data_IF_591014935155
#
_entry.id   IF_591014935155
#
_cell.length_a   1.000
_cell.length_b   1.000
_cell.length_c   1.000
_cell.angle_alpha   90.00
_cell.angle_beta   90.00
_cell.angle_gamma   90.00
#
_symmetry.space_group_name_H-M   'P 1'
#
loop_
_entity.id
_entity.type
_entity.pdbx_description
1 polymer ?
#
# COMPACT_ATOMS: atom_id res chain seq x y z
N UNK A 1 -3.17 8.79 -16.96
CA UNK A 1 -4.27 7.17 -16.58
C UNK A 1 -3.26 6.00 -16.51
N UNK A 2 -3.16 5.86 -14.61
CA UNK A 2 -2.06 4.69 -14.65
C UNK A 2 -2.81 3.36 -15.35
N UNK A 3 -2.56 2.67 -15.38
CA UNK A 3 -2.85 1.38 -16.24
C UNK A 3 -2.08 0.62 -15.29
N UNK A 4 -2.78 -0.75 -14.53
CA UNK A 4 -2.04 -1.36 -13.56
C UNK A 4 -0.91 -2.18 -14.23
N UNK A 5 -0.13 -2.43 -13.84
CA UNK A 5 0.77 -3.36 -14.32
C UNK A 5 0.41 -4.76 -13.77
N UNK A 6 -0.60 -4.97 -12.82
CA UNK A 6 -1.33 -5.82 -12.05
C UNK A 6 -2.48 -7.04 -12.43
N UNK A 7 -2.38 -7.76 -12.88
CA UNK A 7 -3.51 -8.81 -13.22
C UNK A 7 -4.23 -8.90 -12.36
N UNK A 8 -5.60 -9.56 -12.28
CA UNK A 8 -6.68 -9.61 -11.83
C UNK A 8 -6.34 -10.28 -10.69
N UNK A 9 -5.85 -11.35 -11.06
CA UNK A 9 -5.32 -12.53 -10.64
C UNK A 9 -4.30 -12.45 -9.43
N UNK A 10 -3.30 -11.68 -9.84
CA UNK A 10 -2.09 -10.80 -8.63
C UNK A 10 -2.98 -10.11 -7.90
N UNK A 11 -3.70 -8.85 -7.82
CA UNK A 11 -4.52 -8.25 -6.76
C UNK A 11 -5.15 -9.19 -5.87
N UNK A 12 -5.83 -10.47 -6.37
CA UNK A 12 -6.21 -10.91 -5.27
C UNK A 12 -5.45 -11.83 -4.28
N UNK A 13 -4.23 -11.98 -4.87
CA UNK A 13 -3.02 -12.82 -4.26
C UNK A 13 -2.31 -11.92 -3.46
N UNK A 14 -2.20 -10.80 -3.97
CA UNK A 14 -2.08 -9.57 -2.63
C UNK A 14 -2.68 -9.15 -1.69
N UNK A 15 -3.82 -9.33 -1.69
CA UNK A 15 -5.19 -9.04 -0.62
C UNK A 15 -5.06 -10.14 0.21
N UNK A 16 -5.18 -11.12 -0.43
CA UNK A 16 -4.95 -12.39 0.02
C UNK A 16 -3.68 -12.60 1.32
N UNK A 17 -2.25 -12.28 0.76
CA UNK A 17 -0.99 -12.23 1.52
C UNK A 17 -1.53 -11.06 2.71
N UNK A 18 -2.35 -9.68 2.09
CA UNK A 18 -2.47 -8.44 2.97
C UNK A 18 -3.48 -8.94 4.74
N UNK A 19 -3.82 -9.88 4.30
CA UNK A 19 -5.09 -10.47 5.03
C UNK A 19 -4.70 -10.60 6.89
N UNK A 20 -3.05 -11.23 6.52
CA UNK A 20 -2.33 -12.00 7.75
C UNK A 20 -1.24 -11.18 7.60
N UNK A 21 -1.18 -10.14 6.85
CA UNK A 21 0.40 -9.21 7.07
C UNK A 21 -0.12 -8.63 8.18
N UNK A 22 0.74 -8.05 8.89
CA UNK A 22 0.67 -6.67 10.06
C UNK A 22 0.64 -5.51 9.45
N UNK A 23 0.66 -4.74 10.66
CA UNK A 23 0.21 -3.33 10.12
C UNK A 23 1.71 -2.79 10.35
N UNK A 24 2.42 -2.26 9.20
CA UNK A 24 3.78 -2.00 9.28
C UNK A 24 3.77 -0.74 9.43
N UNK A 25 2.90 0.33 9.12
CA UNK A 25 2.89 1.64 8.82
C UNK A 25 1.24 2.61 9.87
N UNK A 26 1.34 3.50 10.59
CA UNK A 26 0.32 3.55 10.92
C UNK A 26 0.63 5.14 10.50
N UNK A 27 -0.50 5.80 9.99
CA UNK A 27 -1.10 7.05 9.48
C UNK A 27 -1.76 8.11 10.20
N UNK A 28 -1.40 9.02 11.00
CA UNK A 28 -1.80 9.70 11.85
C UNK A 28 -2.56 10.91 11.43
N UNK A 29 -3.04 12.49 12.20
CA UNK A 29 -3.85 13.23 11.73
C UNK A 29 -3.03 13.86 10.71
N UNK A 30 -1.74 13.93 10.60
CA UNK A 30 -1.03 14.48 9.04
C UNK A 30 -0.67 14.20 8.11
N UNK A 31 -1.42 12.43 8.07
CA UNK A 31 -1.48 12.08 6.36
C UNK A 31 -0.52 11.81 6.48
N UNK A 32 -0.52 12.25 4.48
CA UNK A 32 0.53 11.93 3.53
C UNK A 32 1.97 12.69 4.13
N UNK A 33 2.30 13.01 5.39
CA UNK A 33 3.49 14.44 5.54
C UNK A 33 4.77 13.20 4.84
N UNK A 34 5.50 14.44 4.43
CA UNK A 34 6.56 13.86 3.89
C UNK A 34 7.55 12.21 4.85
N UNK A 35 7.26 12.76 5.96
CA UNK A 35 7.97 11.42 7.07
C UNK A 35 7.22 10.03 6.00
N UNK A 36 5.77 10.07 6.49
CA UNK A 36 5.19 9.24 5.87
C UNK A 36 5.18 8.66 4.37
N UNK A 37 5.68 9.04 3.78
CA UNK A 37 6.15 8.83 2.11
C UNK A 37 7.17 7.91 2.02
N UNK A 38 8.59 8.33 3.00
CA UNK A 38 9.63 8.73 3.23
C UNK A 38 9.88 6.68 4.04
N UNK A 39 8.79 6.95 5.18
CA UNK A 39 8.39 5.40 5.37
C UNK A 39 7.66 4.19 4.58
N UNK A 40 6.84 4.77 4.25
CA UNK A 40 6.46 3.78 3.39
C UNK A 40 7.54 3.20 1.94
N UNK A 41 8.03 4.29 1.07
CA UNK A 41 9.13 3.68 0.24
C UNK A 41 9.94 2.80 1.14
N UNK A 42 10.70 3.17 2.04
CA UNK A 42 11.34 2.04 2.72
C UNK A 42 11.05 0.80 3.13
N UNK A 43 9.81 0.71 3.38
CA UNK A 43 9.26 -0.30 3.42
C UNK A 43 8.68 -1.37 2.31
N UNK A 44 8.20 -0.51 1.04
CA UNK A 44 8.36 -1.26 0.14
C UNK A 44 9.53 -1.52 -0.28
N UNK A 45 10.65 -0.67 -0.46
CA UNK A 45 11.95 -1.25 -0.56
C UNK A 45 12.32 -2.45 0.01
N UNK A 46 12.07 -3.14 1.12
CA UNK A 46 12.00 -4.28 1.58
C UNK A 46 11.34 -5.44 1.88
N UNK A 47 9.49 -4.79 1.55
CA UNK A 47 8.82 -5.85 1.78
C UNK A 47 7.99 -6.19 0.29
N UNK A 48 7.87 -4.89 -0.94
CA UNK A 48 7.32 -5.46 -1.87
C UNK A 48 5.44 -4.83 -1.56
N UNK A 49 5.45 -5.33 -0.87
CA UNK A 49 3.59 -5.46 -0.21
C UNK A 49 3.91 -4.86 1.19
N UNK A 50 3.10 -3.44 1.54
CA UNK A 50 2.96 -3.20 2.85
C UNK A 50 1.43 -2.64 3.05
N UNK A 51 1.45 -3.32 4.39
CA UNK A 51 0.06 -2.77 4.46
C UNK A 51 -0.13 -1.46 6.18
N UNK A 52 -0.96 -0.52 5.83
CA UNK A 52 -0.92 0.82 6.16
C UNK A 52 -2.23 1.14 7.08
N UNK A 53 -2.21 1.58 8.14
CA UNK A 53 -3.30 1.44 9.04
C UNK A 53 -3.33 2.99 9.26
N UNK A 54 -4.87 3.72 8.96
CA UNK A 54 -5.26 5.40 8.91
C UNK A 54 -5.62 5.22 10.23
N UNK A 55 -5.41 6.14 11.30
CA UNK A 55 -5.84 6.44 12.70
C UNK A 55 -6.15 7.52 12.61
N UNK A 56 -6.44 8.92 11.71
CA UNK A 56 -6.17 10.25 11.91
C UNK A 56 -7.53 10.39 12.00
N UNK A 57 -8.50 9.46 12.05
CA UNK A 57 -9.79 10.06 12.46
C UNK A 57 -10.67 10.39 10.68
N UNK A 58 -9.51 10.15 9.89
CA UNK A 58 -10.14 10.61 8.32
C UNK A 58 -11.19 9.67 7.66
N UNK A 59 -12.33 9.94 7.20
CA UNK A 59 -13.27 9.58 6.56
C UNK A 59 -13.09 8.82 5.02
N UNK A 60 -13.92 8.57 4.59
CA UNK A 60 -13.50 7.03 3.50
C UNK A 60 -13.24 8.24 1.88
N UNK A 61 -13.54 9.65 2.14
CA UNK A 61 -13.01 10.33 0.95
C UNK A 61 -12.05 10.66 0.88
N UNK A 62 -11.24 11.23 2.48
CA UNK A 62 -10.41 11.54 2.64
C UNK A 62 -8.92 10.76 2.68
N UNK A 63 -9.29 9.31 3.40
CA UNK A 63 -8.51 7.88 3.38
C UNK A 63 -8.15 7.96 2.15
N UNK A 64 -9.00 7.66 0.93
CA UNK A 64 -9.10 7.28 -0.70
C UNK A 64 -8.26 8.36 -1.16
N UNK A 65 -8.13 9.66 -0.96
CA UNK A 65 -7.46 10.51 -1.46
C UNK A 65 -5.60 10.20 -1.05
N UNK A 66 -5.57 9.96 0.38
CA UNK A 66 -4.32 9.58 0.67
C UNK A 66 -4.06 8.28 0.42
N UNK A 67 -4.77 7.39 0.17
CA UNK A 67 -4.34 6.01 -0.39
C UNK A 67 -3.90 6.86 -1.97
N UNK A 68 -4.14 7.61 -2.65
CA UNK A 68 -3.67 7.98 -4.00
C UNK A 68 -2.20 8.99 -3.62
N UNK A 69 -2.72 10.01 -2.88
CA UNK A 69 -1.34 10.49 -2.57
C UNK A 69 -0.27 10.00 -2.12
N UNK A 70 -0.06 8.84 -1.55
CA UNK A 70 1.07 8.06 -1.32
C UNK A 70 1.89 7.23 -2.45
N UNK A 71 0.59 6.50 -2.79
CA UNK A 71 0.88 5.76 -4.21
C UNK A 71 1.82 6.32 -4.94
N UNK A 72 1.60 7.70 -5.28
CA UNK A 72 2.08 8.44 -6.33
C UNK A 72 3.63 8.72 -6.06
N UNK A 73 3.30 9.59 -4.20
CA UNK A 73 4.77 9.74 -3.75
C UNK A 73 5.35 8.48 -3.63
N UNK A 74 4.95 7.14 -3.67
CA UNK A 74 5.94 5.84 -3.66
C UNK A 74 6.10 5.37 -4.84
N UNK A 75 5.37 5.72 -5.86
CA UNK A 75 5.64 5.20 -7.28
C UNK A 75 4.81 3.50 -7.17
N UNK A 76 4.08 3.55 -5.88
CA UNK A 76 3.26 2.06 -5.51
C UNK A 76 1.95 2.19 -6.13
N UNK A 77 1.34 1.11 -5.88
CA UNK A 77 -0.03 0.57 -6.16
C UNK A 77 -0.70 0.67 -5.28
N UNK A 78 -2.30 1.12 -4.46
CA UNK A 78 -2.80 0.31 -3.23
C UNK A 78 -3.79 -0.30 -4.05
N UNK A 79 -3.55 -1.67 -3.88
CA UNK A 79 -3.91 -2.80 -4.10
C UNK A 79 -5.55 -2.92 -3.67
N UNK A 80 -5.66 -2.90 -2.83
CA UNK A 80 -6.45 -2.94 -1.67
C UNK A 80 -6.95 -2.10 -0.55
N UNK A 81 -8.19 -2.03 -0.33
CA UNK A 81 -8.45 -1.31 1.26
C UNK A 81 -9.41 -1.69 1.72
N UNK A 82 -9.28 -1.91 2.94
CA UNK A 82 -10.61 -2.32 3.88
C UNK A 82 -10.33 -1.93 5.10
N UNK A 83 -11.97 -1.10 5.37
CA UNK A 83 -11.92 -0.29 6.72
C UNK A 83 -10.56 0.86 7.03
N UNK A 84 -10.09 0.78 7.63
CA UNK A 84 -9.11 1.99 8.07
C UNK A 84 -7.86 1.13 7.43
N UNK A 85 -7.83 0.45 6.81
CA UNK A 85 -6.01 -0.07 6.06
C UNK A 85 -6.05 -0.32 4.82
N UNK A 86 -5.09 -0.05 4.35
CA UNK A 86 -4.47 -0.40 2.73
C UNK A 86 -3.49 -1.55 2.83
N UNK A 87 -3.69 -1.46 1.20
CA UNK A 87 -2.33 -2.23 0.93
C UNK A 87 -1.54 -1.47 -0.40
N UNK A 88 -0.09 -1.28 -0.50
CA UNK A 88 0.39 -0.83 -1.01
C UNK A 88 1.36 -2.14 -1.79
N UNK A 89 1.19 -1.96 -2.81
CA UNK A 89 2.39 -2.50 -3.38
C UNK A 89 3.18 -2.13 -4.97
N UNK A 90 4.70 -2.47 -5.20
CA UNK A 90 5.50 -1.82 -5.28
C UNK A 90 6.39 -2.97 -6.83
N UNK A 91 6.64 -3.11 -7.73
CA UNK A 91 7.25 -3.60 -8.61
C UNK A 91 8.86 -3.43 -8.23
N UNK A 92 9.33 -4.51 -8.19
CA UNK A 92 10.98 -4.42 -7.68
C UNK A 92 11.67 -5.82 -7.49
N UNK A 93 12.47 -5.97 -6.84
CA UNK A 93 13.04 -7.26 -6.20
C UNK A 93 11.71 -7.96 -5.01
N UNK A 94 11.93 -6.89 -4.55
CA UNK A 94 11.00 -7.56 -3.28
C UNK A 94 9.09 -7.82 -3.50
N UNK A 95 8.63 -7.03 -4.54
CA UNK A 95 7.30 -6.95 -4.91
C UNK A 95 7.32 -8.18 -5.95
N UNK A 96 7.98 -8.43 -7.01
CA UNK A 96 7.61 -9.53 -7.61
C UNK A 96 8.57 -10.87 -7.03
N UNK A 97 9.07 -11.25 -6.18
CA UNK A 97 9.39 -11.93 -5.51
C UNK A 97 7.90 -12.64 -4.89
N UNK A 98 6.56 -11.52 -4.67
CA UNK A 98 5.79 -12.55 -4.25
C UNK A 98 5.04 -13.07 -5.08
N UNK A 99 5.29 -12.95 -6.08
CA UNK A 99 4.50 -14.11 -7.43
C UNK A 99 5.50 -15.00 -8.29
N UNK A 100 6.43 -14.98 -7.61
CA UNK A 100 7.80 -16.39 -8.06
C UNK A 100 7.11 -17.53 -6.91
N UNK A 101 6.49 -17.52 -5.95
CA UNK A 101 6.43 -18.51 -5.33
C UNK A 101 4.87 -19.40 -5.25
N UNK A 102 4.92 -20.38 -6.55
CA UNK A 102 3.41 -21.38 -6.60
C UNK A 102 2.87 -21.74 -5.52
#
# INVERSE_FOLDING_TARGET
MNSSTLTGAQKTKLRGLGQTAPDALHVGKDGAAGTVSAQLDRELTRRGLVKVRFTGGQDRHARAALHETLATATQSECVGAVGHTALFWRAGESGDKLFAEA
#
